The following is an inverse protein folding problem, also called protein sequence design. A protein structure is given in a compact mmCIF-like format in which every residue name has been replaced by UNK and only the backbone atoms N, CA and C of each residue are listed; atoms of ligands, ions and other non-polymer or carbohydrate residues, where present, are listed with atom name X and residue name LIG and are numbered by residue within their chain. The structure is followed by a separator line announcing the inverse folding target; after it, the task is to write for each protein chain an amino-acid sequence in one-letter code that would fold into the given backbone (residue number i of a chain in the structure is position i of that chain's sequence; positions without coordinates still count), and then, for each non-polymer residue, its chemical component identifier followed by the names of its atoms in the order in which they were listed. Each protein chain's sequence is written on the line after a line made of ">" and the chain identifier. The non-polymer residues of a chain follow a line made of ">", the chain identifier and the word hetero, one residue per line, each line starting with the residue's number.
data_IF_443915750717
#
_entry.id   IF_443915750717
#
_cell.length_a   1.000
_cell.length_b   1.000
_cell.length_c   1.000
_cell.angle_alpha   90.00
_cell.angle_beta   90.00
_cell.angle_gamma   90.00
#
_symmetry.space_group_name_H-M   'P 1'
#
loop_
_entity.id
_entity.type
_entity.pdbx_description
1 polymer ?
#
# COMPACT_ATOMS: atom_id res chain seq x y z
N UNK A 1 7.12 16.12 -5.93
CA UNK A 1 5.82 15.28 -6.10
C UNK A 1 5.62 13.98 -5.56
N UNK A 2 5.63 13.31 -4.52
CA UNK A 2 5.56 12.04 -4.23
C UNK A 2 4.38 11.39 -4.49
N UNK A 3 4.39 10.00 -4.86
CA UNK A 3 3.81 9.19 -5.22
C UNK A 3 3.16 8.28 -3.88
N UNK A 4 2.05 8.53 -3.56
CA UNK A 4 1.17 7.46 -2.82
C UNK A 4 1.17 6.26 -3.19
N UNK A 5 1.56 5.11 -2.45
CA UNK A 5 1.21 3.88 -2.72
C UNK A 5 0.03 3.72 -1.95
N UNK A 6 -1.50 2.53 -2.36
CA UNK A 6 -1.65 2.70 -1.24
C UNK A 6 -2.60 1.24 -1.40
N UNK A 7 -2.82 0.14 -0.46
CA UNK A 7 -3.77 -0.91 -0.76
C UNK A 7 -4.89 -0.37 0.10
N UNK A 8 -5.72 -1.07 -0.42
CA UNK A 8 -7.36 -1.28 0.38
C UNK A 8 -7.96 -2.30 0.39
N UNK A 9 -8.61 -2.13 1.59
CA UNK A 9 -9.37 -3.63 2.65
C UNK A 9 -10.87 -2.88 2.64
N UNK A 10 -11.52 -4.02 2.79
CA UNK A 10 -12.90 -3.79 3.47
C UNK A 10 -13.18 -4.98 3.89
N UNK A 11 -13.84 -5.17 5.12
CA UNK A 11 -14.97 -6.56 5.82
C UNK A 11 -15.66 -7.03 4.70
N UNK A 12 -15.42 -8.26 5.16
CA UNK A 12 -16.69 -8.85 4.41
C UNK A 12 -18.61 -8.61 4.67
N UNK A 13 -18.42 -7.66 6.00
CA UNK A 13 -19.98 -7.10 5.88
C UNK A 13 -20.07 -5.91 5.53
N UNK A 14 -18.55 -5.63 4.65
CA UNK A 14 -18.59 -3.98 4.33
C UNK A 14 -18.84 -3.04 5.05
N UNK A 15 -18.85 -3.36 6.20
CA UNK A 15 -18.95 -1.73 7.72
C UNK A 15 -17.94 -1.15 7.60
N UNK A 16 -16.62 -1.92 7.48
CA UNK A 16 -15.35 -1.27 7.67
C UNK A 16 -14.34 -1.27 6.22
N UNK A 17 -13.93 -0.33 5.91
CA UNK A 17 -13.21 -0.24 4.74
C UNK A 17 -11.96 1.17 5.01
N UNK A 18 -10.99 0.68 4.13
CA UNK A 18 -9.94 1.79 4.57
C UNK A 18 -8.79 1.29 3.57
N UNK A 19 -7.70 2.03 3.70
CA UNK A 19 -6.20 2.09 2.81
C UNK A 19 -5.38 2.14 3.83
N UNK A 20 -3.91 1.32 3.43
CA UNK A 20 -2.85 1.14 3.86
C UNK A 20 -1.92 1.67 3.44
N UNK A 21 -1.36 3.29 3.50
CA UNK A 21 -1.09 4.26 2.60
C UNK A 21 0.45 4.35 2.88
N UNK A 22 1.33 4.16 2.08
CA UNK A 22 2.97 5.15 2.17
C UNK A 22 3.23 5.70 1.19
N UNK A 23 4.25 6.66 1.12
CA UNK A 23 4.67 8.05 0.31
C UNK A 23 3.48 8.96 0.32
N UNK A 24 2.26 9.19 0.81
CA UNK A 24 1.79 10.12 1.31
C UNK A 24 2.24 11.28 2.11
N UNK A 25 2.92 12.32 1.77
CA UNK A 25 3.57 13.36 2.36
C UNK A 25 2.51 14.66 1.91
N UNK A 26 1.65 15.50 2.89
CA UNK A 26 1.75 17.27 2.53
C UNK A 26 2.77 17.87 3.56
N UNK A 27 3.79 18.31 3.03
CA UNK A 27 4.65 18.47 3.32
C UNK A 27 5.06 20.29 3.73
N UNK A 28 4.57 20.70 4.28
CA UNK A 28 5.04 22.25 4.39
C UNK A 28 6.70 22.31 4.69
N UNK A 29 7.16 21.51 4.73
CA UNK A 29 8.75 22.00 5.12
C UNK A 29 9.19 20.31 4.90
N UNK A 30 10.59 20.43 3.89
CA UNK A 30 10.99 19.52 3.31
C UNK A 30 11.75 18.41 4.54
N UNK A 31 11.21 17.75 5.60
CA UNK A 31 11.47 16.23 6.17
C UNK A 31 11.27 15.20 5.61
N UNK A 32 12.41 14.59 5.11
CA UNK A 32 12.55 13.25 4.56
C UNK A 32 12.70 12.24 5.78
N UNK A 33 11.52 11.34 5.64
CA UNK A 33 11.64 10.50 6.88
C UNK A 33 12.54 9.30 6.07
N UNK A 34 13.12 8.62 6.90
CA UNK A 34 14.18 7.53 6.82
C UNK A 34 12.83 6.25 6.34
N UNK A 35 12.90 5.34 5.00
CA UNK A 35 11.97 4.27 4.92
C UNK A 35 12.98 3.67 5.59
N UNK A 36 11.51 2.50 5.98
CA UNK A 36 12.66 0.60 7.04
C UNK A 36 13.34 0.16 5.69
N UNK A 37 12.99 0.19 4.61
CA UNK A 37 13.55 -0.65 3.25
C UNK A 37 14.42 0.86 2.64
N UNK A 38 16.05 0.51 2.24
CA UNK A 38 16.45 1.68 1.44
C UNK A 38 17.85 0.52 0.83
N UNK A 39 17.69 -0.54 0.48
CA UNK A 39 18.18 -1.57 -0.13
C UNK A 39 18.33 -1.97 -1.48
N UNK A 40 18.86 -2.39 -2.13
CA UNK A 40 19.11 -3.28 -3.86
C UNK A 40 17.86 -2.53 -4.58
N UNK A 41 17.50 -0.95 -3.87
CA UNK A 41 16.66 -0.32 -5.19
C UNK A 41 15.53 -0.07 -4.79
N UNK A 42 14.87 -1.03 -4.06
CA UNK A 42 13.76 -0.95 -2.95
C UNK A 42 14.01 0.00 -2.10
N UNK A 43 12.50 0.55 -1.89
CA UNK A 43 11.91 1.78 -0.91
C UNK A 43 10.58 1.75 -1.15
N UNK A 44 10.26 1.32 1.09
CA UNK A 44 9.01 0.44 1.81
C UNK A 44 9.08 0.81 3.36
N UNK A 45 8.07 0.85 3.31
CA UNK A 45 7.60 0.83 5.36
C UNK A 45 7.35 0.10 5.68
N UNK A 46 7.56 -0.75 6.58
CA UNK A 46 6.69 -1.87 7.17
C UNK A 46 4.85 -0.73 7.92
N UNK A 47 3.90 -1.14 7.53
CA UNK A 47 2.80 -0.54 7.94
C UNK A 47 2.04 -1.36 9.19
N UNK A 48 2.03 -1.12 10.34
CA UNK A 48 1.29 -1.73 11.59
C UNK A 48 0.01 -0.63 11.64
N UNK A 49 -1.74 -1.58 11.09
CA UNK A 49 -2.45 -0.62 11.63
C UNK A 49 -3.24 -1.69 12.74
N UNK A 50 -4.35 -1.56 13.51
CA UNK A 50 -5.24 -2.04 14.00
C UNK A 50 -6.52 -1.89 13.52
N UNK A 51 -7.03 -3.35 13.31
CA UNK A 51 -8.54 -3.72 12.92
C UNK A 51 -9.12 -3.95 13.87
N UNK A 52 -10.56 -4.28 14.00
CA UNK A 52 -11.64 -5.11 14.72
C UNK A 52 -11.72 -6.56 14.28
N UNK A 53 -11.65 -7.29 15.26
CA UNK A 53 -12.00 -9.05 14.91
C UNK A 53 -12.82 -8.67 13.90
N UNK A 54 -12.73 -9.82 13.07
CA UNK A 54 -13.33 -10.06 11.93
C UNK A 54 -13.00 -10.54 10.39
N UNK A 55 -13.21 -10.67 9.25
CA UNK A 55 -12.99 -11.31 7.91
C UNK A 55 -12.51 -10.26 7.43
N UNK A 56 -11.84 -9.98 6.26
CA UNK A 56 -11.36 -9.18 5.62
C UNK A 56 -10.70 -9.51 4.27
N UNK A 57 -11.06 -8.92 3.19
CA UNK A 57 -10.14 -8.79 1.83
C UNK A 57 -9.33 -7.54 1.71
N UNK A 58 -7.90 -7.42 1.13
CA UNK A 58 -7.39 -6.44 0.21
C UNK A 58 -7.87 -6.48 -1.17
N UNK A 59 -8.87 -5.66 -1.65
CA UNK A 59 -9.83 -5.69 -2.51
C UNK A 59 -9.16 -4.58 -4.15
N UNK A 60 -8.31 -3.79 -3.62
CA UNK A 60 -7.56 -2.84 -4.73
C UNK A 60 -5.98 -2.55 -4.06
N UNK A 61 -5.47 -2.00 -4.90
CA UNK A 61 -4.44 -1.31 -4.86
C UNK A 61 -4.19 0.09 -5.85
N UNK A 62 -3.73 1.08 -4.90
CA UNK A 62 -3.77 2.32 -5.98
C UNK A 62 -2.90 3.28 -5.75
N UNK A 63 -1.88 4.04 -6.45
CA UNK A 63 -0.96 4.49 -6.81
C UNK A 63 -1.45 6.19 -7.70
N UNK A 64 -1.20 6.82 -6.53
CA UNK A 64 -1.46 8.32 -6.68
C UNK A 64 -0.20 9.52 -6.85
N UNK A 65 0.31 9.46 -8.06
CA UNK A 65 1.46 10.39 -8.73
C UNK A 65 0.94 11.37 -9.48
N UNK A 66 0.60 12.58 -9.02
CA UNK A 66 0.34 13.80 -9.03
C UNK A 66 -1.33 13.70 -9.54
N UNK A 67 -1.26 14.13 -10.87
CA UNK A 67 -2.60 14.25 -11.50
C UNK A 67 -3.17 12.60 -12.14
N UNK A 68 -2.13 11.82 -12.11
CA UNK A 68 -2.16 10.24 -12.50
C UNK A 68 -3.02 9.51 -11.27
N UNK A 69 -3.39 9.08 -11.55
CA UNK A 69 -4.04 7.72 -10.60
C UNK A 69 -4.23 6.23 -11.83
N UNK A 70 -3.24 5.59 -10.42
CA UNK A 70 -2.99 4.02 -11.24
C UNK A 70 -3.85 2.78 -10.12
N UNK A 71 -4.50 2.43 -11.31
CA UNK A 71 -5.16 1.16 -10.49
C UNK A 71 -5.31 0.04 -11.12
N UNK A 72 -5.57 -1.39 -10.08
CA UNK A 72 -5.66 -2.76 -11.13
C UNK A 72 -6.64 -2.68 -12.25
N UNK A 73 -5.90 -3.24 -13.07
CA UNK A 73 -7.01 -3.89 -14.51
C UNK A 73 -7.95 -4.68 -14.44
N UNK A 74 -7.60 -5.67 -13.33
CA UNK A 74 -8.80 -7.13 -13.23
C UNK A 74 -8.64 -7.00 -11.30
N UNK A 75 -10.16 -7.74 -10.88
CA UNK A 75 -10.38 -7.69 -9.34
C UNK A 75 -9.19 -8.13 -8.97
N UNK A 76 -8.56 -8.04 -7.52
CA UNK A 76 -7.90 -8.13 -6.46
C UNK A 76 -8.30 -8.55 -5.30
N UNK A 77 -8.20 -9.89 -4.67
CA UNK A 77 -8.68 -10.42 -3.91
C UNK A 77 -7.17 -10.89 -2.66
N UNK A 78 -7.11 -10.27 -1.62
CA UNK A 78 -6.35 -11.40 -1.03
C UNK A 78 -7.26 -11.43 0.63
N UNK A 79 -7.66 -12.83 1.13
CA UNK A 79 -8.44 -12.69 2.22
C UNK A 79 -7.51 -12.83 3.47
N UNK A 80 -8.09 -12.49 4.35
CA UNK A 80 -7.05 -12.31 6.02
C UNK A 80 -8.49 -12.40 7.05
N UNK A 81 -8.32 -13.17 8.13
CA UNK A 81 -8.83 -12.97 9.47
C UNK A 81 -8.15 -12.10 10.57
N UNK A 82 -8.85 -11.68 11.16
CA UNK A 82 -8.18 -11.00 12.45
C UNK A 82 -8.47 -11.26 13.57
N UNK A 83 -8.29 -12.03 14.38
CA UNK A 83 -8.18 -12.34 15.82
C UNK A 83 -8.05 -11.52 16.79
N UNK A 84 -8.90 -11.41 17.90
CA UNK A 84 -9.02 -10.52 18.88
C UNK A 84 -7.73 -10.62 19.86
N UNK A 85 -7.00 -9.35 19.72
CA UNK A 85 -6.06 -9.23 20.43
C UNK A 85 -4.31 -10.50 19.82
N UNK A 86 -4.25 -10.57 18.92
CA UNK A 86 -3.57 -10.96 17.79
C UNK A 86 -2.92 -10.45 16.97
N UNK A 87 -1.67 -10.37 16.27
CA UNK A 87 -1.09 -9.88 15.00
C UNK A 87 -0.82 -10.66 14.23
N UNK A 88 -1.14 -10.67 12.93
CA UNK A 88 -1.34 -10.98 11.64
C UNK A 88 -0.39 -10.41 10.78
N UNK A 89 0.44 -11.13 10.26
CA UNK A 89 1.31 -10.68 9.07
C UNK A 89 0.37 -11.33 7.67
N UNK A 90 0.43 -9.81 7.27
CA UNK A 90 -0.93 -9.70 5.94
C UNK A 90 -0.05 -10.28 4.43
N UNK A 91 1.27 -9.90 4.91
CA UNK A 91 2.57 -9.94 3.45
C UNK A 91 2.95 -9.02 3.38
N UNK A 92 3.75 -8.68 1.64
CA UNK A 92 4.67 -7.76 1.69
C UNK A 92 3.96 -7.52 0.27
N UNK A 93 3.94 -6.24 0.00
CA UNK A 93 2.95 -5.61 -1.31
C UNK A 93 4.24 -4.91 -1.78
N UNK A 94 4.71 -5.19 -3.15
CA UNK A 94 5.85 -5.04 -4.34
C UNK A 94 5.16 -3.94 -5.24
N UNK A 95 5.80 -2.53 -5.47
CA UNK A 95 5.07 -1.67 -6.46
C UNK A 95 6.47 -1.33 -7.56
N UNK A 96 6.39 -1.91 -8.53
CA UNK A 96 7.29 -1.75 -9.54
C UNK A 96 7.21 -0.77 -9.83
N UNK A 97 7.70 0.55 -10.51
CA UNK A 97 7.63 1.28 -11.22
C UNK A 97 7.51 1.02 -12.97
N UNK A 98 6.91 0.97 -13.96
CA UNK A 98 6.86 0.13 -14.92
C UNK A 98 7.08 1.54 -16.31
N UNK A 99 6.23 2.45 -15.96
CA UNK A 99 6.20 3.64 -16.91
C UNK A 99 6.27 4.54 -15.50
N UNK A 100 6.77 6.22 -16.76
CA UNK A 100 6.99 7.16 -16.16
C UNK A 100 6.66 8.71 -17.08
N UNK A 101 6.07 9.37 -16.72
CA UNK A 101 5.94 10.72 -17.79
C UNK A 101 6.55 12.22 -16.89
N UNK A 102 7.59 12.34 -17.22
CA UNK A 102 8.44 12.83 -16.71
C UNK A 102 8.40 12.49 -15.31
N UNK A 103 8.26 13.79 -14.15
CA UNK A 103 8.13 12.76 -12.49
C UNK A 103 7.49 12.17 -12.22
N UNK A 104 5.58 12.05 -12.76
CA UNK A 104 4.57 11.36 -12.70
C UNK A 104 5.01 9.86 -13.27
N UNK A 105 4.65 9.04 -11.86
CA UNK A 105 4.77 7.46 -12.31
C UNK A 105 2.75 7.47 -13.29
N UNK A 106 3.37 6.76 -14.15
CA UNK A 106 1.81 6.21 -15.23
C UNK A 106 1.86 5.12 -15.19
N UNK A 107 2.65 3.74 -14.81
CA UNK A 107 2.31 2.59 -14.71
C UNK A 107 3.14 2.07 -13.91
N UNK A 108 2.55 0.62 -13.13
CA UNK A 108 3.10 0.08 -12.20
C UNK A 108 2.25 -1.21 -12.20
N UNK A 109 4.23 -2.62 -11.65
CA UNK A 109 3.63 -3.93 -11.48
C UNK A 109 3.48 -3.91 -10.41
N UNK A 110 2.68 -4.71 -9.75
CA UNK A 110 2.40 -5.11 -8.10
C UNK A 110 2.62 -6.44 -7.87
N UNK A 111 3.24 -6.83 -7.43
CA UNK A 111 3.50 -8.20 -6.67
C UNK A 111 3.46 -8.46 -4.97
N UNK A 112 3.00 -9.38 -4.79
CA UNK A 112 2.75 -9.68 -3.17
C UNK A 112 3.18 -11.11 -3.12
N UNK A 113 3.86 -11.38 -1.94
CA UNK A 113 4.46 -12.10 -1.70
C UNK A 113 4.94 -12.15 0.12
N UNK A 114 4.97 -13.34 0.77
CA UNK A 114 5.94 -13.44 1.77
C UNK A 114 7.21 -13.54 2.16
N UNK A 115 7.16 -12.27 3.42
CA UNK A 115 8.42 -11.77 3.73
C UNK A 115 8.62 -11.56 4.76
N UNK A 116 8.07 -12.37 5.63
CA UNK A 116 7.43 -12.17 6.86
C UNK A 116 8.83 -12.09 8.15
N UNK A 117 10.31 -12.90 7.67
CA UNK A 117 11.32 -12.99 8.39
C UNK A 117 11.93 -11.18 8.05
N UNK A 118 11.81 -11.11 7.05
CA UNK A 118 12.57 -9.29 7.01
C UNK A 118 11.36 -8.62 7.74
N UNK A 119 10.20 -8.57 7.27
CA UNK A 119 9.44 -7.42 7.89
C UNK A 119 9.45 -7.40 9.69
N UNK A 120 9.34 -8.64 9.86
CA UNK A 120 9.23 -8.97 11.54
C UNK A 120 10.38 -8.50 11.92
N UNK A 121 12.09 -8.35 10.99
CA UNK A 121 12.99 -7.67 12.20
C UNK A 121 12.64 -6.05 12.28
N UNK A 122 12.01 -5.49 11.34
CA UNK A 122 11.83 -3.95 11.43
C UNK A 122 10.72 -3.70 12.30
N UNK A 123 9.76 -4.64 12.50
CA UNK A 123 8.53 -4.60 13.34
C UNK A 123 9.01 -4.94 14.97
N UNK A 124 10.15 -5.76 15.19
CA UNK A 124 10.67 -5.93 16.56
C UNK A 124 11.36 -4.77 16.82
N UNK A 125 12.04 -4.04 15.73
CA UNK A 125 13.01 -2.70 16.51
C UNK A 125 11.49 -1.41 16.53
N UNK A 126 11.27 -1.06 15.58
CA UNK A 126 10.19 -0.02 15.98
C UNK A 126 8.33 -0.61 16.47
N UNK A 127 8.06 -2.03 16.35
CA UNK A 127 6.79 -1.48 17.30
C UNK A 127 6.71 -3.00 18.14
N UNK A 128 7.59 -3.05 19.34
CA UNK A 128 8.16 -3.80 20.20
C UNK A 128 6.90 -4.87 21.22
N UNK A 129 5.63 -3.93 21.15
CA UNK A 129 4.35 -4.27 21.49
C UNK A 129 3.73 -5.24 20.53
N UNK A 130 3.59 -4.98 19.48
CA UNK A 130 3.33 -4.90 18.27
C UNK A 130 3.84 -6.86 18.08
N UNK A 131 5.36 -6.61 18.11
CA UNK A 131 6.14 -8.13 18.00
C UNK A 131 6.59 -9.03 19.06
N UNK A 132 5.98 -8.73 20.63
CA UNK A 132 5.48 -9.42 21.04
C UNK A 132 4.09 -10.12 21.57
N UNK A 133 3.25 -9.77 20.90
CA UNK A 133 1.51 -10.07 21.21
C UNK A 133 1.67 -11.16 19.85
N UNK A 134 0.50 -12.43 20.88
CA UNK A 134 0.50 -13.92 20.10
C UNK A 134 0.04 -13.22 18.82
N UNK A 135 0.61 -14.47 18.01
CA UNK A 135 -0.02 -14.72 16.20
C UNK A 135 -1.16 -15.42 16.24
N UNK A 136 -2.19 -14.69 15.02
CA UNK A 136 -3.37 -15.62 15.16
C UNK A 136 -3.94 -14.64 13.58
N UNK A 137 -5.17 -15.12 13.64
CA UNK A 137 -5.54 -15.21 12.28
C UNK A 137 -5.16 -16.19 11.22
N UNK A 138 -5.48 -16.00 10.03
CA UNK A 138 -5.66 -16.24 8.73
C UNK A 138 -4.95 -15.77 7.45
N UNK A 139 -4.03 -15.53 6.57
CA UNK A 139 -4.28 -15.77 5.67
C UNK A 139 -3.63 -16.44 4.09
N UNK A 140 -4.88 -16.91 3.57
CA UNK A 140 -4.97 -18.28 3.00
C UNK A 140 -4.09 -18.56 1.71
N UNK A 141 -3.95 -17.13 1.45
CA UNK A 141 -3.27 -16.70 0.22
C UNK A 141 -1.92 -16.70 0.28
N UNK A 142 -0.54 -17.34 1.06
CA UNK A 142 0.90 -17.18 1.11
C UNK A 142 1.81 -17.23 -0.19
N UNK A 143 0.39 -17.76 -1.34
CA UNK A 143 2.05 -18.12 -2.73
C UNK A 143 2.39 -16.69 -3.22
N UNK A 144 3.78 -16.26 -3.90
CA UNK A 144 3.80 -15.12 -4.18
C UNK A 144 3.06 -14.87 -5.71
N UNK A 145 2.54 -13.57 -5.44
CA UNK A 145 1.81 -13.55 -6.58
C UNK A 145 2.35 -12.24 -7.38
N UNK A 146 2.87 -12.29 -8.90
CA UNK A 146 3.79 -11.33 -9.31
C UNK A 146 3.06 -9.87 -10.45
N UNK A 147 1.76 -10.28 -10.21
CA UNK A 147 0.80 -9.12 -10.92
C UNK A 147 -0.39 -9.06 -10.68
N UNK A 148 -0.38 -8.66 -9.31
CA UNK A 148 -1.77 -8.70 -8.13
C UNK A 148 -2.85 -7.51 -9.01
N UNK A 149 -4.17 -8.23 -9.69
CA UNK A 149 -5.13 -7.85 -10.29
C UNK A 149 -4.54 -7.02 -11.93
N UNK A 150 -3.23 -7.61 -12.45
CA UNK A 150 -2.82 -6.84 -13.58
C UNK A 150 -1.68 -5.99 -13.15
N UNK A 151 -1.24 -5.55 -14.51
CA UNK A 151 -0.62 -4.44 -15.30
C UNK A 151 -1.43 -3.11 -14.33
N UNK A 152 -1.16 -1.83 -14.06
CA UNK A 152 -1.72 -1.16 -13.64
C UNK A 152 -2.17 0.02 -14.78
N UNK A 153 -3.87 0.39 -14.73
CA UNK A 153 -4.33 0.81 -15.57
C UNK A 153 -4.10 2.75 -15.31
N UNK A 154 -4.07 3.92 -16.11
CA UNK A 154 -3.58 5.10 -15.33
C UNK A 154 -5.27 5.90 -16.00
N UNK A 155 -4.95 6.39 -14.92
CA UNK A 155 -6.58 8.05 -15.32
C UNK A 155 -6.00 9.20 -15.23
N UNK A 156 -5.32 10.00 -15.84
CA UNK A 156 -4.42 11.44 -15.99
C UNK A 156 -5.78 12.33 -15.77
N UNK A 157 -5.64 13.53 -14.98
CA UNK A 157 -6.98 14.52 -14.60
C UNK A 157 -6.36 15.56 -14.95
N UNK A 158 -5.79 16.56 -15.33
CA UNK A 158 -5.22 17.57 -15.70
C UNK A 158 -6.53 18.56 -15.50
N UNK A 159 -6.24 19.69 -14.49
CA UNK A 159 -7.07 20.84 -14.40
C UNK A 159 -6.42 21.99 -15.32
N UNK A 160 -7.69 22.93 -15.89
CA UNK A 160 -7.55 23.77 -17.05
C UNK A 160 -7.48 24.87 -16.49
N UNK A 161 -6.47 25.60 -16.69
CA UNK A 161 -6.42 27.01 -15.83
C UNK A 161 -6.67 28.16 -17.08
N UNK A 162 -7.83 28.63 -16.49
CA UNK A 162 -8.72 30.05 -17.30
C UNK A 162 -8.04 31.32 -16.90
N UNK A 163 -7.56 32.05 -17.10
CA UNK A 163 -6.90 33.50 -16.51
C UNK A 163 -7.47 34.31 -17.31
N UNK A 164 -8.14 34.88 -16.98
CA UNK A 164 -9.09 36.21 -17.39
C UNK A 164 -8.20 37.36 -16.88
N UNK A 165 -8.09 38.59 -18.09
CA UNK A 165 -7.25 40.18 -17.39
C UNK A 165 -8.13 40.22 -15.89
N UNK A 166 -7.13 41.13 -15.54
CA UNK A 166 -7.42 41.80 -14.27
C UNK A 166 -7.90 43.30 -14.98
N UNK A 167 -9.14 43.77 -14.12
CA UNK A 167 -10.12 45.12 -14.61
C UNK A 167 -9.07 46.20 -14.73
#
# INVERSE_FOLDING_TARGET
>A
MYSGYSVMYASSDGKTKGEFTVGKGVVLIPYFPDMDFEEKGMKGDVVVAELPAGQYEINSWQVSSGHAIIRPVSPVQVRFTVEPGKKLYLGSFHFEQTRSMGFAVTGVKVGFADQESRDMNVVAKKYPNVASSPRGGTVPQRVAIDSLGGDGSTKISVPFILLTPAK
#
